data_IF_350679158857
#
_entry.id   IF_350679158857
#
_cell.length_a   1.000
_cell.length_b   1.000
_cell.length_c   1.000
_cell.angle_alpha   90.00
_cell.angle_beta   90.00
_cell.angle_gamma   90.00
#
_symmetry.space_group_name_H-M   'P 1'
#
loop_
_entity.id
_entity.type
_entity.pdbx_description
1 polymer ?
#
# COMPACT_ATOMS: atom_id res chain seq x y z
N UNK A 1 1.43 18.08 0.39
CA UNK A 1 1.86 17.14 1.36
C UNK A 1 2.94 16.54 1.14
N UNK A 2 3.60 15.70 1.98
CA UNK A 2 5.28 15.09 2.25
C UNK A 2 4.49 13.92 1.32
N UNK A 3 5.70 13.08 0.16
CA UNK A 3 5.40 11.94 -0.27
C UNK A 3 6.42 11.15 0.87
N UNK A 4 6.43 9.91 1.03
CA UNK A 4 7.31 9.00 2.06
C UNK A 4 8.13 8.30 0.72
N UNK A 5 7.93 8.11 0.00
CA UNK A 5 8.64 7.60 -1.59
C UNK A 5 8.04 8.00 -2.75
N UNK A 6 9.07 7.63 -3.98
CA UNK A 6 8.95 8.44 -5.19
C UNK A 6 8.85 7.01 -6.33
N UNK A 7 8.85 7.27 -7.20
CA UNK A 7 8.70 6.58 -8.12
C UNK A 7 9.90 5.47 -8.42
N UNK A 8 11.33 5.73 -8.27
CA UNK A 8 12.70 5.00 -8.12
C UNK A 8 12.52 4.13 -6.64
N UNK A 9 11.53 4.31 -5.76
CA UNK A 9 11.11 3.47 -4.27
C UNK A 9 10.42 2.68 -4.66
N UNK A 10 9.29 2.57 -5.50
CA UNK A 10 8.51 1.85 -6.11
C UNK A 10 8.71 0.66 -6.64
N UNK A 11 9.75 1.51 -7.69
CA UNK A 11 10.79 0.32 -8.34
C UNK A 11 11.03 -0.77 -7.78
N UNK A 12 11.83 -0.01 -6.74
CA UNK A 12 13.22 -0.58 -6.07
C UNK A 12 12.19 -1.76 -5.05
N UNK A 13 11.13 -1.05 -4.29
CA UNK A 13 10.77 -1.73 -2.95
C UNK A 13 10.01 -2.99 -3.26
N UNK A 14 8.90 -2.61 -4.59
CA UNK A 14 7.70 -3.30 -5.10
C UNK A 14 7.87 -4.22 -6.26
N UNK A 15 7.82 -3.44 -7.67
CA UNK A 15 7.67 -4.24 -8.74
C UNK A 15 8.38 -2.90 -9.64
N UNK A 16 9.10 -3.26 -10.66
CA UNK A 16 9.39 -2.45 -11.97
C UNK A 16 8.14 -1.61 -12.91
N UNK A 17 8.10 0.02 -12.31
CA UNK A 17 6.89 0.42 -13.16
C UNK A 17 7.55 1.79 -13.85
N UNK A 18 7.04 2.13 -15.19
CA UNK A 18 7.48 3.12 -16.12
C UNK A 18 6.18 4.30 -16.14
N UNK A 19 5.81 4.36 -14.90
CA UNK A 19 4.85 5.20 -15.23
C UNK A 19 5.53 6.74 -14.78
N UNK A 20 4.47 7.80 -15.29
CA UNK A 20 5.17 9.08 -15.30
C UNK A 20 5.22 9.30 -13.89
N UNK A 21 6.16 10.58 -13.43
CA UNK A 21 5.76 10.99 -12.18
C UNK A 21 4.86 11.85 -11.85
N UNK A 22 3.79 12.06 -12.70
CA UNK A 22 2.18 13.12 -11.87
C UNK A 22 1.54 11.69 -11.48
N UNK A 23 1.58 10.73 -12.21
CA UNK A 23 0.76 9.21 -12.02
C UNK A 23 1.15 8.61 -10.50
N UNK A 24 2.49 8.47 -10.75
CA UNK A 24 3.27 8.05 -9.29
C UNK A 24 3.15 8.86 -8.02
N UNK A 25 3.21 9.94 -8.20
CA UNK A 25 2.76 11.48 -6.82
C UNK A 25 1.55 10.84 -7.00
N UNK A 26 0.38 10.94 -7.31
CA UNK A 26 -0.55 10.90 -7.02
C UNK A 26 -1.00 9.24 -6.34
N UNK A 27 -0.43 7.86 -7.00
CA UNK A 27 -1.14 7.15 -6.70
C UNK A 27 -0.18 7.03 -5.30
N UNK A 28 1.49 7.19 -4.74
CA UNK A 28 1.78 7.28 -3.51
C UNK A 28 0.17 8.10 -2.66
N UNK A 29 0.12 9.23 -2.84
CA UNK A 29 -0.56 10.02 -2.34
C UNK A 29 -1.98 9.87 -1.76
N UNK A 30 -2.64 9.24 -2.68
CA UNK A 30 -4.00 8.10 -2.58
C UNK A 30 -3.51 6.45 -1.73
N UNK A 31 -2.35 5.63 -2.01
CA UNK A 31 -1.92 5.17 -0.67
C UNK A 31 -1.64 5.16 0.89
N UNK A 32 -1.00 6.53 0.62
CA UNK A 32 -0.53 7.70 2.56
C UNK A 32 -2.01 7.55 2.54
N UNK A 33 -3.35 8.30 2.02
CA UNK A 33 -4.79 8.68 2.44
C UNK A 33 -5.21 7.35 3.24
N UNK A 34 -5.40 6.43 1.98
CA UNK A 34 -6.70 5.13 1.89
C UNK A 34 -6.43 4.01 2.95
N UNK A 35 -4.93 3.60 2.34
CA UNK A 35 -4.07 2.68 3.10
C UNK A 35 -3.51 2.45 4.20
N UNK A 36 -3.15 3.90 4.30
CA UNK A 36 -1.67 3.68 5.54
C UNK A 36 -2.30 4.50 6.73
N UNK A 37 -2.80 5.62 6.37
CA UNK A 37 -3.12 6.73 7.66
C UNK A 37 -4.53 6.42 8.46
N UNK A 38 -5.69 5.11 7.84
CA UNK A 38 -6.27 4.18 8.50
C UNK A 38 -6.12 3.75 9.20
N UNK A 39 -4.82 2.89 8.82
CA UNK A 39 -4.48 1.70 9.21
C UNK A 39 -3.53 2.15 10.69
N UNK A 40 -2.36 3.08 10.31
CA UNK A 40 -1.51 3.38 11.92
C UNK A 40 -1.98 4.56 12.62
N UNK A 41 -3.18 5.52 12.04
CA UNK A 41 -3.85 6.23 12.35
C UNK A 41 -2.93 8.06 12.34
N UNK A 42 -3.52 9.11 12.29
CA UNK A 42 -3.17 10.07 11.56
C UNK A 42 -2.07 10.38 12.55
N UNK A 43 -1.58 10.53 14.07
CA UNK A 43 -0.70 11.44 15.03
C UNK A 43 0.56 10.43 14.48
N UNK A 44 0.79 8.72 14.54
CA UNK A 44 1.68 8.15 14.10
C UNK A 44 2.04 8.30 12.66
N UNK A 45 1.29 8.65 11.85
CA UNK A 45 1.65 9.01 10.37
C UNK A 45 2.33 10.52 10.30
N UNK A 46 1.67 11.61 11.37
CA UNK A 46 2.50 12.79 11.17
C UNK A 46 4.08 12.79 12.12
N UNK A 47 3.98 11.83 12.65
CA UNK A 47 5.82 11.73 13.36
C UNK A 47 5.96 10.92 12.87
N UNK A 48 5.88 10.41 11.17
CA UNK A 48 7.00 9.34 10.69
C UNK A 48 7.80 10.77 10.11
N UNK A 49 7.75 12.12 10.13
CA UNK A 49 8.73 12.82 10.04
C UNK A 49 10.03 13.12 10.76
N UNK A 50 9.60 12.93 11.81
CA UNK A 50 10.90 12.83 12.73
C UNK A 50 11.87 12.12 12.45
N UNK A 51 13.46 12.78 12.37
CA UNK A 51 14.64 11.46 12.01
C UNK A 51 15.13 10.97 13.76
N UNK A 52 14.47 9.99 13.46
CA UNK A 52 14.37 9.01 14.90
C UNK A 52 14.57 7.37 14.33
N UNK A 53 15.24 7.01 15.28
CA UNK A 53 15.84 5.58 14.89
C UNK A 53 14.71 4.93 15.28
N UNK A 54 14.19 4.26 16.24
CA UNK A 54 12.51 4.18 16.15
C UNK A 54 11.53 4.39 15.06
N UNK A 55 11.52 5.35 14.37
CA UNK A 55 10.68 5.60 12.75
C UNK A 55 11.65 5.03 11.65
N UNK A 56 13.05 4.96 11.86
CA UNK A 56 13.61 4.45 10.69
C UNK A 56 13.35 2.76 10.70
N UNK A 57 13.45 2.39 12.11
CA UNK A 57 13.24 0.67 12.04
C UNK A 57 11.63 0.33 11.86
N UNK A 58 10.47 1.04 11.94
CA UNK A 58 9.29 1.52 11.12
C UNK A 58 9.11 1.07 9.96
N UNK A 59 10.14 2.55 9.01
CA UNK A 59 9.71 2.69 7.79
C UNK A 59 10.88 1.58 6.72
N UNK A 60 11.98 1.23 7.73
CA UNK A 60 12.50 0.20 6.44
C UNK A 60 12.35 -1.11 7.37
N UNK A 61 11.86 -1.19 8.06
CA UNK A 61 11.66 -2.74 9.15
C UNK A 61 13.06 -3.41 9.74
N UNK A 62 12.47 -4.08 10.71
CA UNK A 62 13.18 -4.25 11.31
C UNK A 62 13.06 -6.06 12.11
N UNK A 63 13.93 -6.57 12.70
CA UNK A 63 14.01 -7.91 13.50
C UNK A 63 13.48 -7.29 14.83
N UNK A 64 12.26 -8.25 15.63
CA UNK A 64 12.05 -8.12 16.53
C UNK A 64 11.66 -8.67 17.67
N UNK A 65 11.62 -9.27 19.10
CA UNK A 65 11.47 -9.89 19.57
C UNK A 65 10.36 -10.08 20.23
N UNK A 66 9.42 -11.09 20.35
CA UNK A 66 7.90 -11.13 20.51
C UNK A 66 7.62 -12.25 21.72
N UNK A 67 6.57 -12.82 22.14
CA UNK A 67 6.87 -13.64 23.55
C UNK A 67 7.25 -15.11 22.96
N UNK A 68 7.08 -15.41 21.56
CA UNK A 68 7.23 -16.61 21.00
C UNK A 68 8.29 -16.95 20.32
N UNK A 69 9.36 -15.75 19.79
CA UNK A 69 10.47 -15.83 19.64
C UNK A 69 10.55 -14.91 18.52
N UNK A 70 11.52 -14.42 17.95
CA UNK A 70 11.79 -13.75 16.65
C UNK A 70 10.91 -13.08 15.55
N UNK A 71 10.61 -12.16 15.31
CA UNK A 71 9.89 -12.06 14.03
C UNK A 71 10.67 -10.73 13.03
N UNK A 72 10.33 -11.25 12.18
CA UNK A 72 10.98 -9.77 11.05
C UNK A 72 9.47 -8.72 10.41
N UNK A 73 9.58 -7.53 10.30
CA UNK A 73 8.29 -6.97 9.50
C UNK A 73 9.51 -6.23 8.82
N UNK A 74 9.06 -6.08 6.94
CA UNK A 74 10.02 -5.53 5.67
C UNK A 74 9.50 -3.98 5.71
N UNK A 75 9.08 -3.21 6.67
CA UNK A 75 9.18 -1.85 6.87
C UNK A 75 7.76 -1.20 6.30
N UNK A 76 7.66 0.05 6.89
CA UNK A 76 6.08 0.57 6.06
C UNK A 76 6.06 1.32 4.63
N UNK A 77 7.71 1.78 4.27
CA UNK A 77 7.39 1.64 3.07
C UNK A 77 7.31 1.10 1.89
N UNK A 78 7.76 -0.38 2.70
CA UNK A 78 7.54 -1.92 1.57
C UNK A 78 5.89 -1.60 0.82
N UNK A 79 5.35 -1.89 2.30
CA UNK A 79 4.04 -1.53 2.42
C UNK A 79 3.45 -0.85 1.12
N UNK A 80 3.64 0.41 1.14
CA UNK A 80 3.28 1.70 0.41
C UNK A 80 3.42 1.62 -0.70
N UNK A 81 4.90 0.87 -1.19
CA UNK A 81 5.35 0.85 -2.12
C UNK A 81 3.97 0.23 -3.19
N UNK A 82 3.76 -0.93 -2.76
CA UNK A 82 3.06 -2.23 -3.14
C UNK A 82 1.60 -1.64 -3.34
N UNK A 83 0.91 -0.47 -2.32
CA UNK A 83 -0.54 -0.28 -2.29
C UNK A 83 -0.22 0.63 -3.62
N UNK A 84 0.70 1.64 -3.31
CA UNK A 84 1.08 2.68 -4.77
C UNK A 84 1.09 1.90 -6.27
N UNK A 85 1.70 0.62 -5.90
CA UNK A 85 2.17 0.14 -7.33
C UNK A 85 0.73 -0.34 -7.75
N UNK A 86 0.15 -1.15 -6.99
CA UNK A 86 -1.49 -1.65 -7.26
C UNK A 86 -2.05 -0.36 -7.63
N UNK A 87 -2.16 0.61 -6.90
CA UNK A 87 -3.08 1.65 -7.69
C UNK A 87 -2.59 1.91 -9.66
N UNK A 88 -1.35 2.13 -9.44
CA UNK A 88 -0.57 2.15 -10.81
C UNK A 88 -0.58 1.64 -11.90
N UNK A 89 -1.12 0.02 -11.40
CA UNK A 89 -1.81 -1.19 -12.66
C UNK A 89 -2.91 -0.66 -12.72
N UNK A 90 -3.65 -0.20 -11.78
CA UNK A 90 -5.12 0.09 -11.89
C UNK A 90 -5.62 1.08 -12.71
N UNK A 91 -4.68 2.32 -12.74
CA UNK A 91 -4.94 3.32 -13.82
C UNK A 91 -4.04 3.67 -14.78
N UNK A 92 -3.20 3.14 -14.73
CA UNK A 92 -1.94 3.43 -15.69
C UNK A 92 -2.48 2.96 -17.31
N UNK A 93 -3.36 1.77 -17.33
CA UNK A 93 -4.49 1.60 -18.82
C UNK A 93 -5.25 2.65 -18.42
N UNK A 94 -5.90 2.77 -18.00
CA UNK A 94 -6.68 3.82 -17.76
C UNK A 94 -7.08 5.36 -19.45
N UNK A 95 -7.34 4.92 -20.44
CA UNK A 95 -6.66 5.77 -21.21
C UNK A 95 -7.41 7.37 -20.64
N UNK A 96 -6.85 8.41 -21.37
CA UNK A 96 -7.51 9.80 -21.28
C UNK A 96 -8.62 9.87 -21.32
N UNK A 97 -9.40 10.31 -20.28
CA UNK A 97 -10.53 10.83 -20.03
C UNK A 97 -11.05 11.64 -21.34
N UNK A 98 -11.78 11.58 -22.57
CA UNK A 98 -11.54 12.69 -23.42
C UNK A 98 -13.33 13.52 -22.66
N UNK A 99 -13.37 14.06 -23.66
CA UNK A 99 -14.70 14.75 -23.49
C UNK A 99 -16.01 14.13 -23.52
N UNK A 100 -15.73 13.14 -24.18
CA UNK A 100 -17.11 11.86 -24.46
C UNK A 100 -16.68 10.65 -24.22
N UNK A 101 -15.67 9.95 -24.13
CA UNK A 101 -15.80 8.76 -23.67
C UNK A 101 -13.95 8.42 -23.15
N UNK A 102 -13.82 7.25 -22.16
CA UNK A 102 -12.47 7.07 -22.22
C UNK A 102 -11.79 5.99 -23.31
N UNK A 103 -10.85 6.85 -23.67
CA UNK A 103 -9.95 6.69 -25.06
C UNK A 103 -8.77 5.49 -24.60
N UNK A 104 -8.89 4.50 -24.50
CA UNK A 104 -7.46 3.77 -25.15
C UNK A 104 -6.59 4.16 -25.76
N UNK A 105 -5.28 4.44 -25.27
CA UNK A 105 -4.19 4.60 -26.44
C UNK A 105 -3.71 3.16 -27.24
N UNK A 106 -4.16 2.92 -28.13
CA UNK A 106 -3.41 1.49 -29.23
C UNK A 106 -2.53 2.03 -29.58
N UNK A 107 -0.97 0.98 -29.07
CA UNK A 107 -0.19 1.17 -29.78
C UNK A 107 0.02 -0.10 -30.56
N UNK A 108 0.32 -0.13 -31.56
CA UNK A 108 0.48 -0.99 -32.77
C UNK A 108 1.25 -2.41 -32.56
N UNK A 109 1.72 -2.22 -31.62
CA UNK A 109 2.85 -3.52 -31.53
C UNK A 109 2.27 -4.10 -29.66
N UNK A 110 1.55 -3.57 -29.45
CA UNK A 110 1.06 -4.15 -27.89
C UNK A 110 -0.56 -4.48 -27.44
N UNK A 111 -0.82 -5.87 -27.42
CA UNK A 111 -2.22 -6.55 -27.11
C UNK A 111 -2.38 -6.10 -25.68
N UNK A 112 -3.24 -5.24 -25.45
CA UNK A 112 -4.17 -4.81 -23.69
C UNK A 112 -4.09 -6.14 -23.08
N UNK A 113 -3.91 -5.83 -22.04
CA UNK A 113 -4.22 -7.01 -21.09
C UNK A 113 -5.55 -6.53 -20.73
N UNK A 114 -6.24 -8.08 -20.16
CA UNK A 114 -8.03 -7.72 -20.32
C UNK A 114 -7.78 -6.91 -19.14
N UNK A 115 -9.09 -6.63 -18.63
CA UNK A 115 -9.38 -6.08 -17.90
C UNK A 115 -9.49 -7.27 -16.68
N UNK A 116 -9.81 -8.10 -16.66
CA UNK A 116 -9.48 -9.40 -15.97
C UNK A 116 -8.13 -9.31 -15.69
N UNK A 117 -7.28 -9.38 -16.04
CA UNK A 117 -5.93 -9.55 -16.18
C UNK A 117 -5.13 -8.35 -14.98
N UNK A 118 -5.59 -7.23 -15.39
CA UNK A 118 -5.41 -5.90 -14.79
C UNK A 118 -5.93 -5.83 -13.52
N UNK A 119 -7.63 -6.45 -13.18
CA UNK A 119 -7.89 -6.47 -12.18
C UNK A 119 -7.39 -7.75 -11.10
N UNK A 120 -6.48 -8.64 -11.91
CA UNK A 120 -6.19 -9.56 -11.07
C UNK A 120 -4.30 -9.57 -10.46
N UNK A 121 -3.38 -8.98 -11.79
CA UNK A 121 -2.44 -7.83 -10.88
C UNK A 121 -2.72 -6.53 -9.86
N UNK A 122 -3.86 -6.10 -9.79
CA UNK A 122 -4.50 -5.53 -8.86
C UNK A 122 -4.55 -5.82 -7.58
N UNK A 123 -5.26 -7.37 -7.43
CA UNK A 123 -5.38 -7.87 -6.68
C UNK A 123 -4.05 -8.42 -6.12
N UNK A 124 -3.40 -9.31 -6.70
CA UNK A 124 -2.60 -9.66 -6.71
C UNK A 124 -1.31 -8.61 -5.30
N UNK A 125 -1.18 -7.66 -6.00
CA UNK A 125 -0.70 -6.49 -5.84
C UNK A 125 -0.41 -5.92 -3.78
N UNK A 126 -2.33 -5.92 -4.18
CA UNK A 126 -3.26 -5.11 -2.92
C UNK A 126 -2.66 -6.25 -1.84
N UNK A 127 -2.99 -7.65 -2.42
CA UNK A 127 -2.57 -8.88 -1.25
C UNK A 127 -1.31 -8.88 -0.27
N UNK A 128 -0.46 -8.35 -1.47
CA UNK A 128 1.15 -8.45 -0.98
C UNK A 128 1.58 -7.27 -0.20
N UNK A 129 0.41 -5.91 -0.57
CA UNK A 129 0.97 -4.52 0.19
C UNK A 129 -0.22 -4.87 1.94
N UNK A 130 -0.94 -5.82 2.05
CA UNK A 130 -1.44 -6.03 3.31
C UNK A 130 -1.08 -7.18 3.97
N UNK A 131 -0.16 -7.78 3.64
CA UNK A 131 0.37 -9.00 3.96
C UNK A 131 1.78 -8.33 4.82
N UNK A 132 2.47 -7.48 4.20
CA UNK A 132 3.50 -6.53 4.55
C UNK A 132 2.46 -5.65 5.76
N UNK A 133 1.89 -5.39 5.43
CA UNK A 133 1.23 -4.21 6.13
C UNK A 133 0.91 -5.09 8.10
N UNK A 134 0.47 -6.22 7.39
CA UNK A 134 -0.26 -6.75 8.72
C UNK A 134 1.06 -7.28 9.41
N UNK A 135 2.23 -7.17 9.35
CA UNK A 135 3.49 -7.19 9.67
C UNK A 135 3.86 -6.09 10.04
N UNK A 136 3.44 -4.99 9.87
CA UNK A 136 4.16 -3.56 10.56
C UNK A 136 2.66 -3.25 11.79
N UNK A 137 1.88 -3.94 11.45
CA UNK A 137 0.92 -3.94 13.07
C UNK A 137 1.03 -4.55 14.06
N UNK A 138 1.31 -5.60 13.63
CA UNK A 138 1.90 -6.92 14.47
C UNK A 138 3.08 -6.00 15.06
N UNK A 139 4.08 -5.31 14.54
CA UNK A 139 5.19 -4.97 15.52
C UNK A 139 4.59 -3.65 15.90
N UNK A 140 4.00 -2.95 15.92
CA UNK A 140 3.56 -2.30 16.02
C UNK A 140 2.56 -2.21 17.39
N UNK A 141 2.04 -3.25 17.78
CA UNK A 141 1.47 -3.86 18.89
C UNK A 141 2.05 -3.98 19.82
N UNK A 142 3.02 -5.17 19.45
CA UNK A 142 4.36 -5.61 20.19
C UNK A 142 5.02 -4.63 21.04
N UNK A 143 5.34 -3.60 20.91
CA UNK A 143 6.25 -2.39 20.92
C UNK A 143 5.04 -1.50 21.00
N UNK A 144 4.03 -1.35 21.62
CA UNK A 144 3.10 -0.07 21.94
C UNK A 144 3.59 0.76 22.61
N UNK A 145 4.50 0.59 23.84
CA UNK A 145 4.88 1.24 24.63
C UNK A 145 6.24 2.47 23.92
N UNK A 146 6.69 2.09 22.93
CA UNK A 146 7.51 2.42 22.28
C UNK A 146 7.11 3.36 21.25
N UNK A 147 5.79 3.24 21.06
CA UNK A 147 4.56 4.44 19.32
C UNK A 147 3.34 4.63 20.45
N UNK A 148 3.62 5.59 21.38
CA UNK A 148 2.48 6.18 21.99
C UNK A 148 1.20 6.74 21.12
N UNK A 149 1.67 7.51 20.02
CA UNK A 149 1.08 7.69 19.24
C UNK A 149 -0.27 6.72 17.98
N UNK A 150 0.83 5.47 18.17
CA UNK A 150 -0.28 4.43 17.76
C UNK A 150 -1.52 3.80 18.48
N UNK A 151 -2.06 5.06 18.64
CA UNK A 151 -3.61 4.66 19.17
C UNK A 151 -4.45 3.43 18.76
N UNK A 152 -4.24 2.24 19.12
CA UNK A 152 -5.18 1.09 18.97
C UNK A 152 -6.68 1.89 18.81
N UNK A 153 -7.15 2.39 18.43
CA UNK A 153 -8.41 3.20 18.14
C UNK A 153 -9.40 1.69 17.59
N UNK A 154 -10.00 1.31 18.81
CA UNK A 154 -11.36 0.25 19.12
C UNK A 154 -11.61 -0.56 17.34
N UNK A 155 -11.05 -1.39 16.93
CA UNK A 155 -11.53 -2.39 16.45
C UNK A 155 -11.16 -1.91 14.69
N UNK A 156 -9.74 -1.49 14.31
CA UNK A 156 -9.67 -1.49 12.79
C UNK A 156 -8.39 -2.35 12.53
N UNK A 157 -9.16 -3.50 12.71
CA UNK A 157 -8.53 -4.85 11.98
C UNK A 157 -8.87 -4.46 10.68
N UNK A 158 -8.21 -4.66 9.72
CA UNK A 158 -8.17 -4.68 7.94
C UNK A 158 -9.57 -5.19 7.81
N UNK A 159 -10.43 -4.38 7.65
CA UNK A 159 -11.64 -4.89 7.35
C UNK A 159 -11.54 -5.82 5.71
N UNK A 160 -11.41 -7.19 6.08
CA UNK A 160 -11.90 -7.81 4.80
C UNK A 160 -13.22 -7.56 4.31
N UNK A 161 -13.15 -6.58 3.83
CA UNK A 161 -14.49 -6.38 2.62
C UNK A 161 -14.32 -7.47 1.61
N UNK A 162 -14.07 -8.55 2.09
CA UNK A 162 -14.43 -9.71 0.76
C UNK A 162 -16.09 -10.34 1.76
N UNK A 163 -16.68 -9.23 0.46
CA UNK A 163 -18.15 -9.58 0.24
C UNK A 163 -18.39 -11.51 0.13
N UNK A 164 -18.68 -11.70 1.54
CA UNK A 164 -19.71 -13.12 1.51
C UNK A 164 -20.60 -13.34 0.71
N UNK A 165 -20.42 -13.83 -0.50
CA UNK A 165 -21.77 -14.09 -1.14
C UNK A 165 -21.62 -15.07 -0.38
N UNK A 166 -23.68 -15.02 0.25
CA UNK A 166 -23.63 -16.31 1.01
C UNK A 166 -24.78 -16.41 -0.59
N UNK A 167 -24.15 -17.48 -1.23
CA UNK A 167 -25.03 -18.52 -2.23
C UNK A 167 -26.14 -19.19 -1.28
N UNK A 168 -27.35 -17.96 -1.76
CA UNK A 168 -28.69 -18.78 -1.21
C UNK A 168 -28.51 -20.18 -2.23
N UNK A 169 -28.10 -21.25 -1.39
CA UNK A 169 -28.29 -22.38 -2.13
C UNK A 169 -30.03 -22.67 -2.56
N UNK A 170 -30.12 -23.05 -3.20
CA UNK A 170 -31.91 -23.93 -4.17
C UNK A 170 -31.92 -25.67 -4.10
#
# INVERSE_FOLDING_TARGET
MRLLINGDDITRLARPTTADGASTARAVEEAQDLDIKPAIGVELFAALGESSERMAALLDGCVYNTGCGKREHRGLLKALAYYAYARLVKTSTMGRMTRYSLVQKENDWSTHSDARDRQAAYNEAFAVADRYMAGVLDYLRTNAATYPEFTTCCGGGLRNNRLKINMIGR
#
